data_IF_243106167910
#
_entry.id   IF_243106167910
#
_cell.length_a   1.000
_cell.length_b   1.000
_cell.length_c   1.000
_cell.angle_alpha   90.00
_cell.angle_beta   90.00
_cell.angle_gamma   90.00
#
_symmetry.space_group_name_H-M   'P 1'
#
loop_
_entity.id
_entity.type
_entity.pdbx_description
1 polymer ?
#
# COMPACT_ATOMS: atom_id res chain seq x y z
N UNK A 1 9.60 5.11 1.91
CA UNK A 1 9.11 4.82 3.20
C UNK A 1 8.41 3.75 2.87
N UNK A 2 7.76 2.68 4.11
CA UNK A 2 6.34 1.16 4.05
C UNK A 2 6.01 1.65 4.65
N UNK A 3 4.43 1.61 4.39
CA UNK A 3 3.34 1.38 5.00
C UNK A 3 2.58 -0.23 5.19
N UNK A 4 2.36 -0.32 6.28
CA UNK A 4 1.29 -1.54 6.37
C UNK A 4 0.06 -1.61 6.76
N UNK A 5 -1.03 -2.00 6.01
CA UNK A 5 -2.28 -2.19 6.00
C UNK A 5 -2.88 -3.20 6.20
N UNK A 6 -3.30 -3.47 7.30
CA UNK A 6 -4.30 -4.56 8.30
C UNK A 6 -5.59 -4.28 8.21
N UNK A 7 -6.22 -5.34 8.45
CA UNK A 7 -7.67 -4.99 8.49
C UNK A 7 -8.57 -4.05 9.53
N UNK A 8 -7.65 -3.89 10.51
CA UNK A 8 -8.38 -2.66 11.59
C UNK A 8 -6.63 -2.09 11.73
N UNK A 9 -5.72 -2.34 12.28
CA UNK A 9 -5.07 -1.67 12.27
C UNK A 9 -4.22 -1.17 11.46
N UNK A 10 -2.85 0.16 11.28
CA UNK A 10 -2.42 0.31 10.23
C UNK A 10 -0.92 1.12 10.97
N UNK A 11 -0.24 0.86 10.37
CA UNK A 11 1.66 1.36 10.85
C UNK A 11 2.50 1.83 9.92
N UNK A 12 3.51 2.32 9.79
CA UNK A 12 4.72 2.73 9.82
C UNK A 12 5.78 1.74 9.56
N UNK A 13 5.69 1.14 8.72
CA UNK A 13 6.98 -0.07 9.17
C UNK A 13 8.14 0.42 8.98
N UNK A 14 8.46 1.40 7.85
CA UNK A 14 9.58 2.00 7.76
C UNK A 14 9.38 3.57 7.55
N UNK A 15 10.20 4.22 7.43
CA UNK A 15 10.98 5.42 7.27
C UNK A 15 12.40 5.86 6.60
N UNK A 16 12.53 5.98 5.13
CA UNK A 16 13.91 6.24 4.88
C UNK A 16 14.39 7.99 5.39
N UNK A 17 13.54 8.73 5.73
CA UNK A 17 13.88 10.06 6.10
C UNK A 17 14.55 10.27 7.56
N UNK A 18 14.61 9.02 8.52
CA UNK A 18 14.73 9.15 9.40
C UNK A 18 16.19 8.07 9.75
N UNK A 19 16.77 7.42 8.91
CA UNK A 19 17.41 6.28 8.71
C UNK A 19 18.95 6.58 7.75
N UNK A 20 20.04 7.34 8.40
CA UNK A 20 21.17 7.52 7.49
C UNK A 20 21.07 6.23 6.44
N UNK A 21 20.96 5.32 6.31
CA UNK A 21 21.76 4.46 5.40
C UNK A 21 22.06 2.63 6.15
N UNK A 22 21.16 2.07 6.65
CA UNK A 22 21.28 0.67 6.79
C UNK A 22 20.17 0.11 6.99
N UNK A 23 19.23 0.13 6.00
CA UNK A 23 18.00 -0.67 5.83
C UNK A 23 18.40 -2.04 6.05
N UNK A 24 18.71 -2.49 7.30
CA UNK A 24 18.77 -4.08 7.48
C UNK A 24 17.34 -4.26 6.93
N UNK A 25 16.95 -5.51 6.39
CA UNK A 25 15.83 -6.03 6.12
C UNK A 25 15.12 -7.23 7.08
N UNK A 26 16.56 -7.31 7.93
CA UNK A 26 15.66 -8.36 9.26
C UNK A 26 14.68 -7.63 10.29
N UNK A 27 15.08 -6.09 9.93
CA UNK A 27 14.45 -5.30 11.11
C UNK A 27 12.89 -4.85 10.57
N UNK A 28 13.19 -4.82 8.77
CA UNK A 28 11.52 -4.45 8.77
C UNK A 28 11.02 -6.04 8.38
N UNK A 29 11.52 -7.29 8.11
CA UNK A 29 10.74 -8.43 8.31
C UNK A 29 10.13 -8.54 9.92
N UNK A 30 11.16 -8.29 10.73
CA UNK A 30 10.26 -8.26 12.26
C UNK A 30 9.09 -7.05 12.51
N UNK A 31 9.39 -6.19 12.10
CA UNK A 31 8.19 -5.10 12.11
C UNK A 31 7.21 -5.43 11.69
N UNK A 32 7.60 -6.22 10.44
CA UNK A 32 5.91 -6.64 9.42
C UNK A 32 5.47 -7.99 9.94
N UNK A 33 6.21 -9.18 10.79
CA UNK A 33 5.46 -10.04 11.37
C UNK A 33 4.97 -9.61 12.84
N UNK A 34 5.39 -8.42 13.28
CA UNK A 34 4.67 -7.76 15.04
C UNK A 34 3.61 -7.10 14.46
N UNK A 35 3.26 -6.37 13.10
CA UNK A 35 2.14 -6.16 12.35
C UNK A 35 1.27 -6.99 12.10
N UNK A 36 1.58 -7.84 11.52
CA UNK A 36 0.98 -9.11 11.08
C UNK A 36 -0.19 -9.61 12.62
N UNK A 37 1.23 -10.02 13.12
CA UNK A 37 0.53 -10.60 14.82
C UNK A 37 -0.42 -9.48 15.46
N UNK A 38 -0.42 -8.40 15.50
CA UNK A 38 -1.06 -7.36 16.25
C UNK A 38 -2.51 -7.14 15.24
N UNK A 39 -2.45 -7.37 14.11
CA UNK A 39 -3.83 -7.19 12.78
C UNK A 39 -4.32 -8.43 13.65
N UNK A 40 -4.08 -9.65 13.23
CA UNK A 40 -4.67 -11.03 14.08
C UNK A 40 -5.44 -11.06 15.20
N UNK A 41 -4.38 -10.70 16.16
CA UNK A 41 -5.16 -10.28 17.50
C UNK A 41 -6.59 -9.09 17.49
N UNK A 42 -6.28 -8.31 16.96
CA UNK A 42 -7.54 -7.19 16.48
C UNK A 42 -8.60 -8.12 16.24
N UNK A 43 -8.50 -8.39 14.78
CA UNK A 43 -9.51 -9.18 14.37
C UNK A 43 -10.36 -9.96 15.06
N UNK A 44 -9.43 -10.97 16.01
CA UNK A 44 -10.18 -11.83 17.11
C UNK A 44 -11.72 -11.22 18.44
N UNK A 45 -10.86 -10.06 18.07
CA UNK A 45 -12.03 -9.09 19.16
C UNK A 45 -13.37 -8.79 18.55
N UNK A 46 -13.13 -8.27 17.04
CA UNK A 46 -14.68 -7.68 16.69
C UNK A 46 -14.95 -8.59 16.02
N UNK A 47 -16.31 -9.06 16.35
CA UNK A 47 -17.16 -9.86 15.29
C UNK A 47 -18.40 -9.09 15.04
N UNK A 48 -18.81 -9.41 13.79
CA UNK A 48 -20.18 -8.62 13.04
C UNK A 48 -20.26 -7.98 12.18
N UNK A 49 -20.04 -7.91 11.07
CA UNK A 49 -20.77 -7.20 10.03
C UNK A 49 -19.56 -5.91 9.45
N UNK A 50 -18.64 -6.01 9.39
CA UNK A 50 -18.16 -4.90 8.92
C UNK A 50 -17.44 -5.78 7.50
N UNK A 51 -18.35 -5.13 6.34
CA UNK A 51 -17.64 -5.21 5.00
C UNK A 51 -16.72 -4.54 4.95
N UNK A 52 -15.72 -5.85 4.60
CA UNK A 52 -13.76 -4.93 4.77
C UNK A 52 -13.64 -3.51 4.32
N UNK A 53 -14.05 -2.76 4.60
CA UNK A 53 -13.28 -1.02 4.55
C UNK A 53 -11.76 -0.96 4.57
N UNK A 54 -11.43 -1.08 3.48
CA UNK A 54 -9.83 -0.95 3.96
C UNK A 54 -9.82 0.52 3.72
N UNK A 55 -8.89 1.31 4.42
CA UNK A 55 -8.83 2.55 4.71
C UNK A 55 -7.41 3.61 4.00
N UNK A 56 -7.67 2.74 2.34
CA UNK A 56 -6.64 3.17 0.79
C UNK A 56 -6.87 4.54 1.16
N UNK A 57 -8.10 4.95 0.80
CA UNK A 57 -8.25 6.60 0.26
C UNK A 57 -7.15 7.43 1.68
N UNK A 58 -7.23 6.66 2.62
CA UNK A 58 -6.49 7.19 3.74
C UNK A 58 -5.13 6.94 3.68
N UNK A 59 -4.24 5.78 3.20
CA UNK A 59 -2.77 5.75 2.99
C UNK A 59 -2.52 6.37 1.95
N UNK A 60 -2.96 6.62 0.72
CA UNK A 60 -2.78 7.25 -0.25
C UNK A 60 -2.34 9.04 -0.15
N UNK A 61 -3.79 9.14 0.03
CA UNK A 61 -3.50 10.54 1.12
C UNK A 61 -2.42 10.91 1.68
N UNK A 62 -1.77 10.17 2.71
CA UNK A 62 -0.85 10.21 3.66
C UNK A 62 0.49 9.69 2.92
N UNK A 63 0.93 9.04 1.95
CA UNK A 63 1.88 8.76 0.94
C UNK A 63 1.98 9.95 0.49
N UNK A 64 0.81 10.25 -0.20
CA UNK A 64 1.03 11.88 -1.02
C UNK A 64 1.37 13.24 -0.30
N UNK A 65 0.77 13.11 1.13
CA UNK A 65 1.21 14.30 1.53
C UNK A 65 2.95 14.04 2.10
N UNK A 66 3.32 12.93 2.60
CA UNK A 66 4.84 12.05 2.56
C UNK A 66 5.65 12.60 1.37
N UNK A 67 5.22 12.60 0.25
CA UNK A 67 6.21 12.66 -0.76
C UNK A 67 6.01 14.14 -1.27
N UNK A 68 4.59 14.88 -0.76
CA UNK A 68 5.15 15.99 -1.22
C UNK A 68 6.14 17.19 0.03
N UNK A 69 5.78 16.29 1.55
CA UNK A 69 6.91 17.03 2.19
C UNK A 69 8.30 16.94 1.51
N UNK A 70 8.82 15.40 1.46
CA UNK A 70 10.26 15.28 0.68
C UNK A 70 10.61 16.34 -0.39
N UNK A 71 9.51 16.30 -1.16
CA UNK A 71 9.61 17.38 -2.94
C UNK A 71 9.95 18.40 -2.06
N UNK A 72 8.89 19.35 -1.45
CA UNK A 72 9.86 20.67 -0.61
C UNK A 72 10.88 20.78 0.23
N UNK A 73 11.02 19.64 0.77
CA UNK A 73 12.73 19.81 1.22
C UNK A 73 13.88 19.67 0.46
N UNK A 74 13.67 19.74 -1.04
CA UNK A 74 15.00 19.95 -1.44
C UNK A 74 16.23 19.46 -2.18
N UNK A 75 15.77 17.53 -1.12
CA UNK A 75 16.20 16.52 -2.03
C UNK A 75 16.07 16.78 -3.26
N UNK A 76 17.38 15.60 -4.44
CA UNK A 76 17.03 14.61 -5.18
C UNK A 76 15.44 14.56 -4.95
N UNK A 77 14.67 15.35 -6.76
CA UNK A 77 13.89 14.64 -6.91
C UNK A 77 13.62 13.19 -7.20
N UNK A 78 13.17 12.21 -6.32
CA UNK A 78 12.95 11.08 -7.22
C UNK A 78 11.45 11.15 -7.92
N UNK A 79 11.89 10.05 -8.69
CA UNK A 79 10.56 9.65 -9.35
C UNK A 79 9.78 8.79 -8.24
N UNK A 80 8.73 9.27 -7.75
CA UNK A 80 8.16 8.74 -6.66
C UNK A 80 6.99 7.73 -7.21
N UNK A 81 6.96 6.33 -6.36
CA UNK A 81 5.56 5.73 -6.69
C UNK A 81 5.42 5.15 -5.31
N UNK A 82 4.39 4.72 -5.40
CA UNK A 82 3.65 3.92 -4.40
C UNK A 82 3.00 2.76 -4.56
N UNK A 83 3.55 1.73 -4.25
CA UNK A 83 3.14 0.44 -4.49
C UNK A 83 2.59 -0.50 -3.13
N UNK A 84 0.98 -0.81 -3.87
CA UNK A 84 -0.37 -1.31 -3.13
C UNK A 84 -0.03 -2.75 -3.05
N UNK A 85 0.48 -3.55 -2.35
CA UNK A 85 -0.04 -5.07 -2.13
C UNK A 85 -1.62 -5.38 -1.49
N UNK A 86 -2.31 -6.10 -1.87
CA UNK A 86 -3.68 -5.59 -1.51
C UNK A 86 -3.96 -7.34 -1.54
N UNK A 87 -4.49 -7.84 -0.97
CA UNK A 87 -5.25 -9.03 -0.76
C UNK A 87 -6.58 -9.43 -0.27
N UNK A 88 -7.18 -8.09 -0.07
CA UNK A 88 -8.56 -8.10 0.27
C UNK A 88 -9.72 -7.90 -0.62
N UNK A 89 -11.14 -7.49 -0.23
CA UNK A 89 -12.23 -7.81 -1.21
C UNK A 89 -12.55 -5.83 -1.18
N UNK A 90 -12.73 -5.26 -2.38
CA UNK A 90 -13.20 -4.14 -2.21
C UNK A 90 -14.98 -3.53 -1.86
N UNK A 91 -14.47 -2.84 -1.18
CA UNK A 91 -15.73 -2.05 -0.05
C UNK A 91 -16.40 -1.40 -1.09
N UNK A 92 -17.79 -0.60 -1.69
CA UNK A 92 -18.36 -0.08 -2.45
C UNK A 92 -18.49 1.42 -1.44
N UNK A 93 -18.10 1.56 -0.42
CA UNK A 93 -18.61 2.51 0.87
C UNK A 93 -17.65 3.50 0.54
N UNK A 94 -16.24 3.10 0.59
CA UNK A 94 -15.33 3.96 0.07
C UNK A 94 -14.66 4.26 -1.60
N UNK A 95 -15.41 4.23 -2.43
CA UNK A 95 -15.31 4.38 -3.77
C UNK A 95 -15.03 5.63 -3.47
N UNK A 96 -15.52 6.79 -3.70
CA UNK A 96 -15.43 8.08 -3.55
C UNK A 96 -13.90 8.84 -2.92
N UNK A 97 -13.75 8.10 -2.11
CA UNK A 97 -12.69 8.63 -1.12
C UNK A 97 -11.35 7.97 -2.21
N UNK A 98 -11.59 7.05 -2.27
CA UNK A 98 -10.50 5.93 -3.06
C UNK A 98 -10.37 6.89 -4.00
N UNK A 99 -10.76 7.44 -5.13
CA UNK A 99 -11.19 7.33 -6.27
C UNK A 99 -10.30 9.02 -6.29
N UNK A 100 -11.18 9.98 -5.34
CA UNK A 100 -10.36 10.90 -5.13
C UNK A 100 -8.85 11.10 -4.88
N UNK A 101 -8.66 9.94 -3.72
CA UNK A 101 -6.93 9.90 -3.36
C UNK A 101 -6.52 9.30 -4.98
N UNK A 102 -6.78 8.47 -5.73
CA UNK A 102 -6.07 8.57 -6.90
C UNK A 102 -5.91 8.96 -7.68
N UNK A 103 -6.84 10.25 -7.80
CA UNK A 103 -6.80 11.34 -8.96
C UNK A 103 -5.89 12.45 -8.32
N UNK A 104 -5.91 12.67 -7.08
CA UNK A 104 -4.74 13.27 -6.23
C UNK A 104 -3.73 13.05 -6.90
N UNK A 105 -3.33 11.44 -6.39
CA UNK A 105 -1.78 10.72 -6.84
C UNK A 105 -1.72 11.28 -8.73
N UNK A 106 -2.61 10.84 -9.51
CA UNK A 106 -2.22 11.38 -10.25
C UNK A 106 -2.22 12.73 -10.98
N UNK A 107 -2.87 14.08 -10.24
CA UNK A 107 -2.11 15.19 -10.45
C UNK A 107 -1.00 15.57 -9.46
N UNK A 108 -0.03 14.82 -8.93
CA UNK A 108 0.60 14.69 -8.76
C UNK A 108 1.64 14.58 -9.34
N UNK A 109 1.45 13.74 -10.38
CA UNK A 109 2.51 12.70 -11.19
C UNK A 109 3.02 11.32 -10.64
N UNK A 110 2.61 10.86 -9.33
CA UNK A 110 2.77 9.63 -8.85
C UNK A 110 2.29 8.67 -9.54
N UNK A 111 3.19 7.64 -9.51
CA UNK A 111 1.94 6.37 -10.07
C UNK A 111 2.12 5.69 -9.19
N UNK A 112 0.48 4.32 -9.38
CA UNK A 112 0.53 3.57 -8.35
C UNK A 112 0.52 2.32 -9.11
N UNK A 113 1.42 1.72 -8.70
CA UNK A 113 1.75 0.21 -8.91
C UNK A 113 1.07 -0.66 -8.04
N UNK A 114 0.02 -2.05 -8.31
CA UNK A 114 -0.70 -2.45 -7.26
C UNK A 114 -0.13 -4.07 -7.97
N UNK A 115 -0.32 -4.78 -6.99
CA UNK A 115 -0.50 -6.21 -6.71
C UNK A 115 -1.39 -6.91 -5.95
N UNK A 116 -2.09 -7.52 -6.71
CA UNK A 116 -2.84 -7.73 -5.68
C UNK A 116 -2.68 -9.58 -5.47
N UNK A 117 -3.17 -9.97 -4.36
CA UNK A 117 -2.39 -11.41 -4.08
C UNK A 117 -3.78 -12.15 -3.49
N UNK A 118 -4.13 -13.39 -4.25
CA UNK A 118 -4.58 -14.15 -4.05
C UNK A 118 -5.91 -14.25 -5.45
N UNK A 119 -6.84 -14.67 -5.13
CA UNK A 119 -7.85 -14.84 -5.69
C UNK A 119 -9.04 -13.66 -6.06
N UNK A 120 -8.89 -13.21 -5.16
CA UNK A 120 -9.61 -12.01 -5.45
C UNK A 120 -9.24 -10.93 -5.96
N UNK A 121 -10.13 -10.30 -6.51
CA UNK A 121 -9.43 -8.65 -7.78
C UNK A 121 -10.12 -7.66 -7.50
N UNK A 122 -8.86 -6.32 -7.26
CA UNK A 122 -9.28 -4.89 -6.72
C UNK A 122 -9.51 -4.29 -8.05
N UNK A 123 -11.44 -4.10 -7.78
CA UNK A 123 -11.47 -2.97 -9.18
C UNK A 123 -10.67 -1.89 -9.07
N UNK A 124 -10.69 -1.51 -7.97
CA UNK A 124 -9.82 -0.11 -7.16
C UNK A 124 -8.24 0.20 -7.47
N UNK A 125 -7.75 -0.89 -7.62
CA UNK A 125 -6.58 -0.81 -7.85
C UNK A 125 -6.31 -1.19 -9.07
N UNK A 126 -7.02 -2.08 -9.89
CA UNK A 126 -7.01 -2.21 -11.20
C UNK A 126 -7.04 -0.60 -12.23
N UNK A 127 -8.10 0.26 -11.44
CA UNK A 127 -8.20 1.82 -12.03
C UNK A 127 -7.10 2.76 -11.45
N UNK A 128 -6.87 2.53 -10.19
CA UNK A 128 -5.08 3.27 -9.74
C UNK A 128 -4.08 2.84 -10.79
N UNK A 129 -4.19 2.06 -11.43
CA UNK A 129 -2.86 1.63 -11.63
C UNK A 129 -2.88 2.09 -13.27
N UNK A 130 -3.98 1.65 -13.94
CA UNK A 130 -4.35 2.47 -15.50
C UNK A 130 -4.63 4.07 -15.53
N UNK A 131 -5.13 4.91 -14.49
CA UNK A 131 -5.46 6.23 -14.66
C UNK A 131 -4.36 6.72 -14.29
N UNK A 132 -3.17 6.12 -13.35
CA UNK A 132 -1.75 6.74 -13.11
C UNK A 132 -0.36 5.65 -13.79
N UNK A 133 -1.49 5.35 -15.14
CA UNK A 133 -0.36 4.72 -16.08
C UNK A 133 1.07 3.86 -14.94
N UNK A 134 0.61 3.24 -14.60
CA UNK A 134 1.25 1.75 -13.74
C UNK A 134 0.79 0.79 -14.10
N UNK A 135 1.66 -0.17 -13.13
CA UNK A 135 1.39 -1.37 -13.62
C UNK A 135 0.71 -2.11 -12.80
N UNK A 136 -0.32 -2.72 -13.13
CA UNK A 136 -0.80 -4.36 -11.94
C UNK A 136 -0.42 -5.31 -12.56
N UNK A 137 -0.06 -6.35 -11.10
CA UNK A 137 -0.24 -7.35 -11.09
C UNK A 137 -1.29 -8.24 -10.13
N UNK A 138 -1.06 -9.16 -10.57
CA UNK A 138 -1.91 -10.58 -9.95
C UNK A 138 -1.14 -11.65 -9.66
N UNK A 139 -1.20 -12.05 -8.33
CA UNK A 139 -0.39 -12.91 -8.01
C UNK A 139 -0.85 -14.50 -7.41
N UNK A 140 -1.65 -15.40 -7.90
CA UNK A 140 -2.24 -16.74 -7.72
C UNK A 140 -1.46 -17.21 -6.92
N UNK A 141 -2.15 -17.94 -5.62
CA UNK A 141 -1.01 -18.84 -4.70
C UNK A 141 -0.25 -20.13 -5.02
N UNK A 142 -0.63 -20.05 -6.53
CA UNK A 142 0.17 -21.44 -7.38
C UNK A 142 1.20 -20.51 -7.73
N UNK A 143 1.55 -19.20 -7.80
CA UNK A 143 3.17 -18.69 -8.52
C UNK A 143 4.04 -17.98 -7.44
N UNK A 144 4.11 -18.31 -6.72
CA UNK A 144 4.74 -18.03 -5.19
C UNK A 144 6.12 -18.39 -5.22
N UNK A 145 5.87 -19.82 -6.02
CA UNK A 145 7.45 -20.64 -5.85
C UNK A 145 8.36 -19.91 -6.97
N UNK A 146 7.98 -19.34 -8.10
CA UNK A 146 8.95 -19.03 -9.31
C UNK A 146 9.38 -17.39 -9.15
N UNK A 147 8.84 -16.69 -9.06
CA UNK A 147 8.81 -15.05 -9.74
C UNK A 147 9.71 -14.74 -8.34
N UNK A 148 11.41 -14.45 -8.28
CA UNK A 148 11.66 -13.66 -7.87
C UNK A 148 11.32 -12.32 -8.61
N UNK A 149 10.85 -11.73 -8.10
CA UNK A 149 9.34 -10.14 -8.67
C UNK A 149 11.21 -9.14 -8.83
N UNK A 150 10.94 -8.94 -10.01
CA UNK A 150 11.90 -8.02 -10.73
C UNK A 150 11.79 -6.33 -10.38
N UNK A 151 12.47 -5.93 -9.19
CA UNK A 151 12.00 -4.44 -8.63
C UNK A 151 13.03 -3.69 -9.86
N UNK A 152 13.00 -3.53 -10.49
CA UNK A 152 13.72 -2.33 -11.36
C UNK A 152 13.56 -0.92 -11.26
#
# INVERSE_FOLDING_TARGET
MVIAIGFSPCDYIYDSSLDHGNLRVETLLQKLEEFVIKDEELNKQESVDRIGSTLLSGYLSMALCYIQRVFRSGSIHPQSRILCLHGSQDGPREYVAIMNSIFSTQRSMVRIHSCVIGSQHSAFLQQASYITGAVYLTVCNSMLKYSTLTFL
#
